data_IF_670776089846
#
_entry.id   IF_670776089846
#
_cell.length_a   1.000
_cell.length_b   1.000
_cell.length_c   1.000
_cell.angle_alpha   90.00
_cell.angle_beta   90.00
_cell.angle_gamma   90.00
#
_symmetry.space_group_name_H-M   'P 1'
#
loop_
_entity.id
_entity.type
_entity.pdbx_description
1 polymer ?
#
# COMPACT_ATOMS: atom_id res chain seq x y z
N UNK A 1 -10.18 34.36 -8.02
CA UNK A 1 -9.39 34.54 -6.75
C UNK A 1 -8.88 32.92 -6.54
N UNK A 2 -7.30 32.25 -6.59
CA UNK A 2 -7.34 31.00 -6.39
C UNK A 2 -7.32 31.19 -5.54
N UNK A 3 -8.28 30.41 -4.17
CA UNK A 3 -8.22 29.92 -2.86
C UNK A 3 -7.00 29.23 -2.57
N UNK A 4 -6.48 29.66 -1.36
CA UNK A 4 -5.41 28.85 -0.82
C UNK A 4 -5.33 27.45 -0.44
N UNK A 5 -4.89 26.29 -0.94
CA UNK A 5 -5.04 24.99 -0.58
C UNK A 5 -4.38 24.90 0.81
N UNK A 6 -5.48 24.87 1.79
CA UNK A 6 -5.04 24.35 3.17
C UNK A 6 -4.81 22.44 3.51
N UNK A 7 -3.50 22.86 3.90
CA UNK A 7 -3.14 21.43 4.30
C UNK A 7 -2.95 21.22 5.51
N UNK A 8 -3.29 19.82 6.04
CA UNK A 8 -3.37 19.34 7.47
C UNK A 8 -1.94 18.25 7.29
N UNK A 9 -1.10 17.50 8.32
CA UNK A 9 -0.04 16.90 7.87
C UNK A 9 -0.21 15.71 9.48
N UNK A 10 0.12 14.60 8.91
CA UNK A 10 -0.18 13.55 10.18
C UNK A 10 1.57 13.03 9.76
N UNK A 11 2.42 13.04 10.56
CA UNK A 11 3.78 12.40 10.28
C UNK A 11 4.22 12.34 11.62
N UNK A 12 5.30 11.15 11.98
CA UNK A 12 5.87 10.95 13.19
C UNK A 12 7.27 11.21 13.42
N UNK A 13 7.72 11.15 12.18
CA UNK A 13 9.21 11.27 11.97
C UNK A 13 9.21 13.37 11.92
N UNK A 14 10.10 14.08 12.61
CA UNK A 14 10.59 15.08 13.00
C UNK A 14 10.94 15.71 11.81
N UNK A 15 12.14 15.12 11.49
CA UNK A 15 12.30 15.67 10.26
C UNK A 15 11.89 15.61 8.98
N UNK A 16 11.17 14.67 8.99
CA UNK A 16 10.23 14.14 7.21
C UNK A 16 9.23 15.32 7.60
N UNK A 17 8.42 15.45 8.78
CA UNK A 17 7.31 16.29 8.53
C UNK A 17 7.87 18.08 8.37
N UNK A 18 8.84 18.54 8.68
CA UNK A 18 10.01 19.44 8.81
C UNK A 18 9.76 19.97 7.20
N UNK A 19 10.45 18.82 6.73
CA UNK A 19 10.29 18.92 5.51
C UNK A 19 9.40 18.85 4.58
N UNK A 20 8.59 18.14 4.74
CA UNK A 20 7.14 18.30 4.15
C UNK A 20 6.77 19.99 4.54
N UNK A 21 6.39 20.16 5.25
CA UNK A 21 5.85 22.00 5.93
C UNK A 21 6.56 23.05 4.97
N UNK A 22 7.98 22.81 4.75
CA UNK A 22 8.85 23.82 4.18
C UNK A 22 8.41 23.74 2.74
N UNK A 23 8.39 22.56 2.08
CA UNK A 23 8.26 21.94 0.56
C UNK A 23 6.45 22.69 0.25
N UNK A 24 5.59 22.58 1.60
CA UNK A 24 4.40 22.53 0.74
C UNK A 24 4.17 24.18 1.11
N UNK A 25 4.87 24.86 1.88
CA UNK A 25 4.78 26.39 2.41
C UNK A 25 5.41 27.17 1.29
N UNK A 26 6.61 26.59 1.10
CA UNK A 26 7.14 27.04 -0.45
C UNK A 26 6.45 27.36 -1.44
N UNK A 27 5.22 26.89 -1.76
CA UNK A 27 4.02 27.10 -3.02
C UNK A 27 3.31 28.50 -2.39
N UNK A 28 2.88 29.32 -3.28
CA UNK A 28 2.31 30.50 -2.71
C UNK A 28 0.39 30.41 -2.42
N UNK A 29 0.51 29.31 -3.19
CA UNK A 29 -1.25 28.66 -2.87
C UNK A 29 -1.77 27.65 -1.91
N UNK A 30 -0.73 27.33 -1.43
CA UNK A 30 -0.42 25.92 -0.17
C UNK A 30 -0.01 26.34 0.76
N UNK A 31 -0.76 26.30 2.00
CA UNK A 31 -0.65 26.77 3.37
C UNK A 31 -0.79 25.40 4.34
N UNK A 32 0.34 25.11 5.15
CA UNK A 32 -0.11 23.81 6.24
C UNK A 32 -0.49 24.66 7.39
N UNK A 33 -2.20 24.47 7.80
CA UNK A 33 -2.82 24.69 8.43
C UNK A 33 -2.63 24.33 9.97
N UNK A 34 -1.85 22.57 9.82
CA UNK A 34 -1.50 22.24 11.36
C UNK A 34 -0.68 21.17 10.79
N UNK A 35 -0.18 20.63 11.64
CA UNK A 35 1.11 19.64 11.81
C UNK A 35 0.80 18.45 13.02
N UNK A 36 1.13 17.26 13.00
CA UNK A 36 0.72 16.64 14.06
C UNK A 36 2.35 15.31 13.97
N UNK A 37 2.36 14.95 15.24
CA UNK A 37 3.30 13.52 15.33
C UNK A 37 2.77 11.98 15.03
N UNK A 38 1.41 11.81 15.27
CA UNK A 38 0.51 10.82 15.19
C UNK A 38 -1.39 10.70 14.79
N UNK A 39 -1.75 10.11 15.16
CA UNK A 39 -2.80 10.00 14.15
C UNK A 39 -3.85 9.78 15.64
N UNK A 40 -4.03 10.32 16.42
CA UNK A 40 -5.24 10.54 17.74
C UNK A 40 -5.83 11.48 17.58
N UNK A 41 -5.27 12.85 17.25
CA UNK A 41 -6.32 13.91 17.31
C UNK A 41 -6.42 14.61 16.06
N UNK A 42 -6.17 13.90 14.63
CA UNK A 42 -6.31 14.14 13.54
C UNK A 42 -7.61 14.72 13.28
N UNK A 43 -8.28 13.64 13.39
CA UNK A 43 -10.02 13.94 13.08
C UNK A 43 -10.62 15.10 13.52
N UNK A 44 -10.04 15.47 15.29
CA UNK A 44 -10.47 16.65 15.80
C UNK A 44 -9.89 18.11 15.40
N UNK A 45 -8.54 18.02 14.96
CA UNK A 45 -7.81 18.82 14.15
C UNK A 45 -8.62 19.55 12.65
N UNK A 46 -8.96 18.25 12.01
CA UNK A 46 -9.41 18.31 10.93
C UNK A 46 -10.45 19.03 10.86
N UNK A 47 -11.38 18.62 11.97
CA UNK A 47 -12.41 19.41 12.27
C UNK A 47 -12.75 20.77 12.39
N UNK A 48 -11.54 21.51 13.43
CA UNK A 48 -11.57 22.67 13.80
C UNK A 48 -11.12 23.47 12.56
N UNK A 49 -9.94 23.06 12.23
CA UNK A 49 -9.06 24.08 10.59
C UNK A 49 -9.85 23.59 9.20
N UNK A 50 -10.75 23.08 9.24
CA UNK A 50 -11.45 22.45 7.94
C UNK A 50 -10.36 22.79 6.84
N UNK A 51 -9.48 21.90 6.53
CA UNK A 51 -8.22 21.55 5.69
C UNK A 51 -8.87 20.67 4.44
N UNK A 52 -8.69 21.46 3.42
CA UNK A 52 -9.07 21.21 1.52
C UNK A 52 -8.14 19.21 1.45
N UNK A 53 -6.43 19.36 2.76
CA UNK A 53 -5.91 18.08 1.93
C UNK A 53 -6.08 17.58 2.95
N UNK A 54 -5.22 16.70 3.83
CA UNK A 54 -4.57 15.69 4.49
C UNK A 54 -3.84 14.96 4.38
N UNK A 55 -2.13 15.15 4.60
CA UNK A 55 -1.51 14.58 4.33
C UNK A 55 -1.10 13.50 5.28
N UNK A 56 -1.46 11.80 4.97
CA UNK A 56 -0.94 11.09 6.23
C UNK A 56 -0.01 10.25 5.96
N UNK A 57 0.91 9.84 6.99
CA UNK A 57 1.63 8.58 7.00
C UNK A 57 0.79 7.84 7.61
N UNK A 58 1.18 6.16 7.15
CA UNK A 58 0.80 5.29 7.34
C UNK A 58 1.10 4.37 8.49
N UNK A 59 2.38 4.47 8.61
CA UNK A 59 3.04 3.57 9.76
C UNK A 59 3.21 4.81 11.10
N UNK A 60 2.44 5.53 11.69
CA UNK A 60 2.14 6.17 12.53
C UNK A 60 2.02 5.14 13.93
N UNK A 61 2.93 5.81 15.07
CA UNK A 61 2.62 5.07 16.08
C UNK A 61 1.07 5.40 16.85
N UNK A 62 0.10 4.29 17.88
CA UNK A 62 -0.97 4.73 18.70
C UNK A 62 -1.90 4.62 17.92
N UNK A 63 -1.74 5.29 16.72
CA UNK A 63 -3.38 5.18 15.56
C UNK A 63 -2.59 5.61 14.16
N UNK A 64 -2.25 4.18 13.38
CA UNK A 64 -1.99 4.33 12.10
C UNK A 64 -2.83 5.15 11.48
N UNK A 65 -2.43 5.84 9.83
CA UNK A 65 -2.88 6.51 8.84
C UNK A 65 -4.07 5.87 8.02
N UNK A 66 -4.32 4.78 8.29
CA UNK A 66 -5.29 4.05 7.69
C UNK A 66 -6.68 3.98 8.30
N UNK A 67 -6.10 3.94 10.18
CA UNK A 67 -7.24 3.68 10.78
C UNK A 67 -7.80 5.71 10.83
N UNK A 68 -7.12 6.21 10.60
CA UNK A 68 -7.36 7.75 10.98
C UNK A 68 -8.17 8.18 9.60
N UNK A 69 -7.69 7.64 8.45
CA UNK A 69 -9.03 7.88 7.47
C UNK A 69 -9.88 6.93 6.83
N UNK A 70 -9.95 5.90 7.85
CA UNK A 70 -11.42 4.88 8.08
C UNK A 70 -12.21 6.26 9.00
N UNK A 71 -12.15 7.18 10.19
CA UNK A 71 -12.40 7.90 10.96
C UNK A 71 -12.88 8.81 10.13
N UNK A 72 -11.94 9.39 9.83
CA UNK A 72 -12.68 11.00 8.83
C UNK A 72 -13.77 10.38 7.72
N UNK A 73 -13.71 9.22 6.98
CA UNK A 73 -14.61 8.65 6.26
C UNK A 73 -15.93 8.40 6.68
N UNK A 74 -15.81 7.70 8.39
CA UNK A 74 -17.20 7.41 8.71
C UNK A 74 -17.82 8.41 9.20
N UNK A 75 -16.89 10.18 9.78
CA UNK A 75 -17.22 11.24 10.24
C UNK A 75 -17.92 11.91 9.08
N UNK A 76 -17.58 11.56 7.67
CA UNK A 76 -18.04 12.41 6.42
C UNK A 76 -17.13 13.80 6.51
N UNK A 77 -15.86 13.30 6.58
CA UNK A 77 -15.05 14.55 6.74
C UNK A 77 -14.77 15.03 5.26
N UNK A 78 -14.90 15.96 4.50
CA UNK A 78 -14.66 16.46 3.32
C UNK A 78 -13.40 16.63 2.82
N UNK A 79 -12.25 16.74 3.42
CA UNK A 79 -10.87 16.71 3.43
C UNK A 79 -10.74 15.86 2.51
N UNK A 80 -10.01 15.51 1.49
CA UNK A 80 -9.10 14.57 0.42
C UNK A 80 -7.83 13.94 1.17
N UNK A 81 -7.98 12.88 1.17
CA UNK A 81 -6.69 11.77 1.67
C UNK A 81 -5.72 11.71 1.05
N UNK A 82 -4.38 11.85 1.21
CA UNK A 82 -3.13 11.67 0.78
C UNK A 82 -2.31 11.07 1.87
N UNK A 83 -2.32 9.31 1.23
CA UNK A 83 -0.67 8.82 2.08
C UNK A 83 0.47 8.98 1.64
N UNK A 84 1.21 8.82 3.13
CA UNK A 84 2.72 9.09 2.95
C UNK A 84 2.96 7.63 3.43
N UNK A 85 3.94 6.74 2.32
CA UNK A 85 4.62 5.61 3.27
C UNK A 85 5.89 5.12 2.77
N UNK A 86 7.21 4.58 3.40
CA UNK A 86 7.66 4.11 2.96
C UNK A 86 7.57 2.00 2.43
N UNK A 87 6.35 2.35 2.71
CA UNK A 87 6.04 0.27 2.21
C UNK A 87 5.45 0.64 0.65
N UNK A 88 6.34 0.09 -0.12
CA UNK A 88 5.39 -0.30 -1.67
C UNK A 88 4.90 -1.51 -1.72
N UNK A 89 4.36 -2.36 -1.02
CA UNK A 89 3.13 -3.32 -0.80
C UNK A 89 2.34 -3.30 -1.77
N UNK A 90 1.94 -4.03 -2.69
CA UNK A 90 0.60 -3.86 -2.95
C UNK A 90 -0.37 -4.12 -1.96
N UNK A 91 -0.68 -4.79 -0.74
CA UNK A 91 -1.60 -4.80 0.04
C UNK A 91 -1.56 -3.39 0.90
N UNK A 92 -0.83 -2.74 0.96
CA UNK A 92 -0.80 -1.56 1.65
C UNK A 92 -1.48 -0.43 0.99
N UNK A 93 -1.09 -0.53 -0.61
CA UNK A 93 -1.40 0.21 -1.17
C UNK A 93 -3.14 0.19 -1.38
N UNK A 94 -3.70 -1.38 -1.98
CA UNK A 94 -5.06 -1.62 -1.45
C UNK A 94 -5.87 -1.54 -0.62
N UNK A 95 -5.24 -1.18 0.57
CA UNK A 95 -5.84 -1.02 1.92
C UNK A 95 -6.26 1.11 1.83
N UNK A 96 -5.21 1.41 1.58
CA UNK A 96 -5.29 3.10 1.13
C UNK A 96 -6.30 3.06 0.27
N UNK A 97 -6.48 2.56 -0.81
CA UNK A 97 -7.07 2.62 -1.72
C UNK A 97 -8.92 2.38 -1.05
N UNK A 98 -9.18 1.35 -0.64
CA UNK A 98 -10.60 0.93 -0.09
C UNK A 98 -10.84 1.98 1.44
N UNK A 99 -9.82 2.68 1.85
CA UNK A 99 -9.87 3.96 2.66
C UNK A 99 -10.18 5.07 1.99
N UNK A 100 -10.61 4.93 0.86
CA UNK A 100 -10.73 6.67 -0.14
C UNK A 100 -9.49 7.46 -0.50
N UNK A 101 -8.94 6.80 -0.36
CA UNK A 101 -6.91 7.39 -0.57
C UNK A 101 -7.42 8.64 -2.14
N UNK A 102 -6.96 9.51 -2.26
CA UNK A 102 -7.15 10.25 -3.53
C UNK A 102 -5.39 10.55 -3.95
N UNK A 103 -4.72 10.70 -3.12
CA UNK A 103 -3.33 10.49 -3.26
C UNK A 103 -2.61 9.94 -2.27
N UNK A 104 -1.12 8.92 -3.25
CA UNK A 104 -0.29 8.18 -2.32
C UNK A 104 0.97 8.25 -3.16
N UNK A 105 1.71 8.54 -2.43
CA UNK A 105 3.29 9.17 -2.51
C UNK A 105 4.40 7.40 -1.17
N UNK A 106 5.41 7.68 -2.15
CA UNK A 106 6.20 6.81 -1.85
C UNK A 106 7.32 7.97 -0.90
N UNK A 107 7.38 7.55 0.40
CA UNK A 107 8.42 9.03 1.18
C UNK A 107 10.06 8.79 0.30
N UNK A 108 10.10 7.90 -0.35
CA UNK A 108 11.44 8.28 -1.22
C UNK A 108 11.90 9.65 -2.47
N UNK A 109 10.23 9.56 -2.71
CA UNK A 109 9.94 10.67 -3.94
C UNK A 109 9.04 11.80 -3.26
N UNK A 110 8.75 12.04 -2.16
CA UNK A 110 8.28 12.51 -1.28
C UNK A 110 8.36 14.18 -1.97
N UNK A 111 9.66 14.64 -2.00
CA UNK A 111 10.10 15.61 -2.07
C UNK A 111 9.73 16.36 -3.25
N UNK A 112 9.59 15.55 -4.25
CA UNK A 112 9.31 15.88 -5.80
C UNK A 112 7.68 16.12 -5.94
N UNK A 113 7.43 15.05 -5.03
CA UNK A 113 5.74 14.66 -6.12
C UNK A 113 5.02 15.27 -5.07
N UNK A 114 4.79 15.75 -3.69
CA UNK A 114 3.75 16.28 -2.80
C UNK A 114 2.93 17.19 -3.68
N UNK A 115 4.15 18.48 -3.98
CA UNK A 115 3.38 20.01 -4.23
C UNK A 115 2.80 18.94 -5.37
N UNK A 116 3.22 18.58 -6.48
CA UNK A 116 2.30 18.24 -7.28
C UNK A 116 0.95 17.34 -7.33
N UNK A 117 0.99 16.27 -6.18
CA UNK A 117 0.38 15.29 -5.50
C UNK A 117 -1.10 15.81 -5.47
N UNK A 118 -0.95 17.19 -4.44
CA UNK A 118 -1.70 18.05 -3.51
C UNK A 118 -2.64 18.70 -4.37
N UNK A 119 -2.09 19.29 -6.04
CA UNK A 119 -2.10 20.27 -6.60
C UNK A 119 -3.50 19.34 -7.36
N UNK A 120 -2.68 18.33 -8.06
CA UNK A 120 -4.00 17.57 -8.62
C UNK A 120 -4.76 16.66 -8.15
N UNK A 121 -4.76 16.62 -6.57
CA UNK A 121 -5.66 15.92 -5.47
C UNK A 121 -6.89 17.12 -5.35
N UNK A 122 -6.65 18.15 -5.18
CA UNK A 122 -7.10 19.73 -4.84
C UNK A 122 -8.30 19.94 -5.99
N UNK A 123 -7.16 19.02 -7.44
CA UNK A 123 -8.15 19.68 -8.24
C UNK A 123 -9.38 18.14 -8.43
N UNK A 124 -9.40 17.46 -7.65
CA UNK A 124 -10.44 16.24 -7.71
C UNK A 124 -9.57 15.17 -8.83
N UNK A 125 -8.44 15.04 -9.26
CA UNK A 125 -7.97 13.88 -9.90
C UNK A 125 -6.93 13.27 -8.94
N UNK A 126 -7.23 12.16 -9.12
CA UNK A 126 -6.37 10.67 -7.92
C UNK A 126 -4.54 11.05 -8.56
N UNK A 127 -3.99 10.96 -7.53
CA UNK A 127 -2.61 10.66 -8.12
C UNK A 127 -1.73 9.58 -6.99
N UNK A 128 -0.88 9.02 -8.12
CA UNK A 128 0.16 8.00 -7.37
C UNK A 128 1.46 7.89 -7.80
N UNK A 129 2.56 7.35 -6.59
CA UNK A 129 3.92 7.98 -7.58
C UNK A 129 3.77 6.96 -8.77
N UNK A 130 4.73 7.53 -9.75
CA UNK A 130 5.10 6.33 -10.82
C UNK A 130 5.48 5.32 -10.96
N UNK A 131 6.28 5.01 -9.82
CA UNK A 131 7.09 3.35 -9.33
C UNK A 131 5.57 2.64 -9.09
N UNK A 132 4.55 3.14 -8.56
CA UNK A 132 3.03 1.91 -8.00
C UNK A 132 1.69 2.58 -9.21
N UNK A 133 2.28 3.22 -10.32
CA UNK A 133 1.13 2.66 -10.76
C UNK A 133 0.80 1.37 -12.03
N UNK A 134 1.72 1.16 -11.71
CA UNK A 134 1.76 -0.76 -12.23
C UNK A 134 0.60 -1.40 -11.54
N UNK A 135 0.31 -1.10 -10.14
CA UNK A 135 -0.51 -1.34 -9.22
C UNK A 135 -2.30 -0.86 -9.85
N UNK A 136 -2.50 0.06 -10.16
CA UNK A 136 -3.60 0.91 -10.87
C UNK A 136 -4.25 -0.15 -12.08
N UNK A 137 -3.03 -0.49 -12.75
CA UNK A 137 -3.64 -1.16 -14.20
C UNK A 137 -3.56 -2.75 -13.47
N UNK A 138 -3.21 -3.44 -12.81
CA UNK A 138 -3.33 -4.62 -12.00
C UNK A 138 -4.81 -4.50 -11.59
N UNK A 139 -5.33 -3.41 -10.72
CA UNK A 139 -6.66 -3.28 -10.27
C UNK A 139 -7.60 -3.05 -11.72
N UNK A 140 -7.35 -2.34 -12.81
CA UNK A 140 -8.22 -2.96 -13.91
C UNK A 140 -8.02 -3.94 -14.87
N UNK A 141 -6.87 -4.94 -14.36
CA UNK A 141 -7.13 -6.41 -14.50
C UNK A 141 -7.50 -7.55 -13.28
N UNK A 142 -7.99 -6.80 -12.34
CA UNK A 142 -8.06 -7.33 -10.98
C UNK A 142 -8.82 -8.77 -11.68
N UNK A 143 -7.97 -9.95 -11.40
CA UNK A 143 -8.80 -11.14 -11.30
C UNK A 143 -9.22 -10.76 -10.19
N UNK A 144 -10.74 -11.04 -10.04
CA UNK A 144 -11.38 -11.15 -8.63
C UNK A 144 -10.77 -11.79 -7.71
N UNK A 145 -10.35 -11.23 -6.56
CA UNK A 145 -9.78 -11.69 -5.47
C UNK A 145 -8.90 -12.97 -5.92
N UNK A 146 -8.10 -12.90 -5.42
CA UNK A 146 -7.02 -14.99 -5.80
C UNK A 146 -7.36 -15.52 -4.51
N UNK A 147 -8.48 -15.97 -4.86
CA UNK A 147 -9.33 -16.73 -3.69
C UNK A 147 -8.69 -18.20 -3.99
N UNK A 148 -8.75 -19.28 -2.91
CA UNK A 148 -8.09 -20.46 -3.21
C UNK A 148 -8.37 -20.78 -4.57
N UNK A 149 -9.63 -20.57 -5.15
CA UNK A 149 -10.24 -21.33 -6.57
C UNK A 149 -9.52 -20.51 -7.85
N UNK A 150 -9.09 -19.60 -7.79
CA UNK A 150 -8.44 -18.49 -8.80
C UNK A 150 -6.57 -19.34 -8.71
N UNK A 151 -6.46 -19.97 -7.67
CA UNK A 151 -5.20 -20.09 -8.24
C UNK A 151 -4.83 -21.55 -8.23
N UNK A 152 -5.85 -22.00 -7.66
CA UNK A 152 -6.00 -23.48 -8.36
C UNK A 152 -6.30 -23.50 -9.73
N UNK A 153 -7.07 -22.60 -10.12
CA UNK A 153 -7.40 -22.62 -12.15
C UNK A 153 -6.46 -22.51 -12.51
N UNK A 154 -5.12 -21.48 -11.93
CA UNK A 154 -3.97 -21.00 -12.55
C UNK A 154 -2.63 -22.55 -12.78
N UNK A 155 -2.98 -23.23 -11.93
CA UNK A 155 -1.72 -23.81 -10.94
C UNK A 155 -2.43 -25.41 -11.01
N UNK A 156 -1.45 -26.27 -11.69
CA UNK A 156 -1.88 -28.18 -11.87
C UNK A 156 -1.88 -28.20 -10.38
N UNK A 157 -2.82 -29.37 -9.73
CA UNK A 157 -2.81 -29.72 -8.92
C UNK A 157 -1.33 -29.96 -8.05
N UNK A 158 -0.51 -30.51 -8.04
CA UNK A 158 0.94 -30.81 -8.20
C UNK A 158 2.08 -29.05 -7.54
N UNK A 159 1.58 -28.09 -8.63
CA UNK A 159 1.70 -27.26 -8.51
C UNK A 159 1.12 -26.43 -7.04
N UNK A 160 -0.51 -26.30 -7.10
CA UNK A 160 -0.64 -26.17 -6.21
C UNK A 160 -0.35 -26.71 -4.65
N UNK A 161 -0.08 -28.10 -4.45
CA UNK A 161 0.34 -29.01 -3.53
C UNK A 161 1.79 -28.68 -2.84
N UNK A 162 2.63 -28.52 -4.00
CA UNK A 162 4.33 -27.28 -3.80
C UNK A 162 3.74 -25.76 -3.31
N UNK A 163 3.31 -24.93 -4.31
CA UNK A 163 2.86 -23.94 -3.37
C UNK A 163 2.18 -23.51 -1.83
N UNK A 164 0.89 -24.59 -1.33
CA UNK A 164 0.91 -24.97 0.08
C UNK A 164 1.95 -25.12 1.13
N UNK A 165 3.39 -26.22 0.22
CA UNK A 165 4.42 -26.46 1.29
C UNK A 165 5.19 -25.24 1.21
N UNK A 166 5.32 -24.60 0.56
CA UNK A 166 6.06 -23.29 0.20
C UNK A 166 5.58 -22.54 1.41
N UNK A 167 3.90 -22.30 1.85
CA UNK A 167 3.70 -21.34 2.89
C UNK A 167 3.86 -22.41 3.58
N UNK A 168 3.98 -23.48 4.49
CA UNK A 168 4.45 -24.13 5.31
C UNK A 168 6.03 -24.08 5.74
N UNK A 169 6.59 -22.81 4.82
CA UNK A 169 7.89 -22.88 5.21
C UNK A 169 8.80 -23.91 4.86
N UNK A 170 8.46 -24.72 4.39
CA UNK A 170 9.15 -25.86 3.72
C UNK A 170 10.14 -25.69 2.60
N UNK A 171 11.58 -26.56 2.85
CA UNK A 171 12.45 -26.33 1.81
C UNK A 171 12.71 -27.31 0.94
N UNK A 172 12.84 -26.89 -0.52
CA UNK A 172 12.71 -27.80 -1.39
C UNK A 172 13.31 -29.22 -1.24
N UNK A 173 13.73 -29.44 -0.73
CA UNK A 173 14.74 -30.40 0.16
C UNK A 173 13.67 -31.32 1.02
N UNK A 174 12.52 -30.76 2.35
CA UNK A 174 12.21 -31.27 2.72
C UNK A 174 10.66 -31.46 1.62
N UNK A 175 10.39 -30.81 0.58
CA UNK A 175 9.41 -30.79 -0.06
C UNK A 175 9.51 -31.79 -0.56
N UNK A 176 10.93 -32.43 -1.19
CA UNK A 176 10.97 -33.64 -2.06
C UNK A 176 10.95 -34.81 -1.44
N UNK A 177 11.23 -35.22 -0.21
CA UNK A 177 11.00 -36.32 0.63
C UNK A 177 9.55 -36.55 0.84
N UNK A 178 8.96 -35.31 1.29
CA UNK A 178 7.37 -35.42 1.20
C UNK A 178 6.67 -35.71 0.41
N UNK A 179 6.97 -35.64 -0.96
CA UNK A 179 6.27 -35.69 -2.23
C UNK A 179 6.55 -36.70 -3.00
N UNK A 180 7.69 -37.30 -2.16
CA UNK A 180 8.88 -38.51 -3.25
C UNK A 180 8.92 -38.23 -4.64
N UNK A 181 9.68 -37.06 -5.11
CA UNK A 181 10.00 -36.34 -6.03
C UNK A 181 11.72 -35.95 -5.68
N UNK A 182 12.24 -36.09 -6.60
CA UNK A 182 13.53 -35.24 -6.83
C UNK A 182 14.09 -33.93 -6.51
N UNK A 183 14.83 -33.48 -5.82
CA UNK A 183 14.60 -32.01 -5.25
C UNK A 183 14.67 -31.29 -6.91
N UNK A 184 15.60 -31.34 -7.78
CA UNK A 184 15.27 -30.71 -9.29
C UNK A 184 14.01 -29.81 -9.38
N UNK A 185 12.98 -31.59 -9.44
CA UNK A 185 11.85 -31.98 -9.96
C UNK A 185 11.13 -30.71 -9.28
N UNK A 186 11.28 -30.56 -7.78
CA UNK A 186 10.64 -29.58 -6.79
C UNK A 186 10.99 -27.97 -7.54
N UNK A 187 12.43 -27.43 -7.77
CA UNK A 187 12.91 -26.51 -8.18
C UNK A 187 12.23 -26.10 -9.77
N UNK A 188 11.82 -27.20 -10.14
CA UNK A 188 10.94 -27.47 -11.77
C UNK A 188 9.24 -26.55 -11.69
N UNK A 189 9.09 -27.36 -10.77
CA UNK A 189 7.41 -26.82 -10.53
C UNK A 189 7.72 -25.54 -9.49
N UNK A 190 8.78 -25.36 -8.72
CA UNK A 190 8.92 -23.86 -8.52
C UNK A 190 8.84 -22.66 -9.64
N UNK A 191 9.88 -22.84 -10.57
CA UNK A 191 10.15 -21.90 -11.61
C UNK A 191 8.69 -22.14 -12.38
N UNK A 192 8.04 -23.20 -12.50
CA UNK A 192 6.50 -23.12 -13.61
C UNK A 192 5.78 -21.94 -12.60
N UNK A 193 5.49 -22.24 -11.11
CA UNK A 193 4.53 -21.67 -10.30
C UNK A 193 4.80 -20.28 -10.64
N UNK A 194 6.29 -19.70 -10.13
CA UNK A 194 6.55 -18.36 -10.65
C UNK A 194 6.51 -17.78 -11.49
N UNK A 195 6.36 -18.65 -12.98
CA UNK A 195 6.33 -17.87 -13.84
C UNK A 195 4.12 -18.04 -14.25
N UNK A 196 4.03 -18.47 -13.51
CA UNK A 196 2.29 -18.57 -13.59
C UNK A 196 1.46 -17.63 -12.78
N UNK A 197 2.53 -17.27 -12.08
CA UNK A 197 2.26 -16.26 -10.76
C UNK A 197 2.83 -14.62 -10.70
N UNK A 198 3.36 -14.94 -12.11
CA UNK A 198 4.08 -13.49 -12.44
C UNK A 198 5.20 -13.17 -11.22
N UNK A 199 5.67 -13.87 -10.51
CA UNK A 199 6.51 -13.41 -9.56
C UNK A 199 8.22 -13.89 -9.75
N UNK A 200 9.06 -12.83 -10.19
CA UNK A 200 10.77 -13.21 -10.08
C UNK A 200 11.27 -12.76 -8.79
N UNK A 201 12.82 -13.12 -8.83
CA UNK A 201 13.77 -13.05 -7.60
C UNK A 201 14.17 -14.38 -7.15
N UNK A 202 15.08 -14.19 -6.22
CA UNK A 202 15.41 -15.31 -5.47
C UNK A 202 14.68 -15.66 -4.66
N UNK A 203 13.96 -15.09 -3.77
CA UNK A 203 12.49 -15.45 -2.85
C UNK A 203 11.24 -14.85 -3.38
N UNK A 204 10.97 -14.74 -4.86
CA UNK A 204 9.56 -14.60 -5.08
C UNK A 204 8.23 -15.46 -4.94
N UNK A 205 8.28 -16.58 -4.52
CA UNK A 205 7.07 -17.43 -4.01
C UNK A 205 7.09 -17.42 -2.85
N UNK A 206 8.74 -17.02 -1.94
CA UNK A 206 8.29 -17.29 -0.41
C UNK A 206 7.52 -15.47 -0.16
N UNK A 207 8.14 -14.61 -0.94
CA UNK A 207 7.16 -13.43 -0.65
C UNK A 207 6.12 -13.37 -1.06
N UNK A 208 5.30 -13.96 -2.64
CA UNK A 208 4.18 -14.51 -2.78
C UNK A 208 3.55 -14.83 -1.77
N UNK A 209 4.12 -15.60 -1.15
CA UNK A 209 3.12 -16.45 0.06
C UNK A 209 2.63 -16.08 1.23
N UNK A 210 3.80 -15.23 1.89
CA UNK A 210 4.12 -14.09 2.84
C UNK A 210 3.06 -13.07 2.23
N UNK A 211 2.51 -12.84 1.45
CA UNK A 211 2.05 -10.95 0.93
C UNK A 211 0.43 -11.75 1.39
N UNK A 212 0.47 -13.53 1.15
CA UNK A 212 -1.12 -14.39 0.34
C UNK A 212 -1.02 -15.06 1.55
N UNK A 213 -0.73 -15.01 3.05
CA UNK A 213 -0.90 -15.65 4.39
C UNK A 213 -2.34 -15.82 4.48
N UNK A 214 -3.17 -15.04 4.13
CA UNK A 214 -4.69 -15.45 4.74
C UNK A 214 -5.40 -16.59 3.62
N UNK A 215 -4.69 -16.41 2.59
CA UNK A 215 -5.28 -17.50 1.52
C UNK A 215 -4.92 -19.36 1.91
N UNK A 216 -3.59 -19.23 2.95
CA UNK A 216 -2.83 -20.56 3.26
C UNK A 216 -3.22 -20.86 4.59
N UNK A 217 -3.41 -19.80 5.45
CA UNK A 217 -4.19 -20.26 6.97
C UNK A 217 -5.43 -21.29 6.74
N UNK A 218 -5.00 -22.76 7.29
CA UNK A 218 -5.76 -23.43 7.46
C UNK A 218 -6.34 -23.26 8.50
N UNK A 219 -8.14 -23.25 8.73
CA UNK A 219 -9.24 -23.18 9.45
C UNK A 219 -8.85 -24.50 10.27
#
# INVERSE_FOLDING_TARGET
>A
MTDSIDVLIAEDHPIFRRGLMDIINSDPYMSVVANLSNGINVTTVAKNCSPDIIVLDIDMPVKSGLEVATDLQTEKNPAKVIFLTSNSSYEVFSKAIAAGAKGYILKDNAIEDTVNCIRLVAQGKMYVSPSLTGYLINDYKAPKSDSLDSLRDKLTPSEFKILNLIAEHKTSKVISEELFISPKTVENHRTNISKKLGVSGTNGLLKFVLINSHLFDKN
#
